data_IF_154291860775
#
_entry.id   IF_154291860775
#
_cell.length_a   1.000
_cell.length_b   1.000
_cell.length_c   1.000
_cell.angle_alpha   90.00
_cell.angle_beta   90.00
_cell.angle_gamma   90.00
#
_symmetry.space_group_name_H-M   'P 1'
#
loop_
_entity.id
_entity.type
_entity.pdbx_description
1 polymer ?
#
# COMPACT_ATOMS: atom_id res chain seq x y z
N UNK A 1 11.01 28.32 14.75
CA UNK A 1 9.71 28.52 15.53
C UNK A 1 8.82 29.30 14.90
N UNK A 2 8.38 29.52 13.86
CA UNK A 2 7.81 29.79 13.03
C UNK A 2 6.46 30.11 13.60
N UNK A 3 5.49 31.54 14.12
CA UNK A 3 4.93 31.67 14.37
C UNK A 3 3.29 31.37 13.63
N UNK A 4 3.30 30.29 13.15
CA UNK A 4 2.07 29.95 12.00
C UNK A 4 0.48 30.72 13.06
N UNK A 5 -0.23 31.85 12.44
CA UNK A 5 -1.10 32.71 12.72
C UNK A 5 -2.44 32.15 12.93
N UNK A 6 -2.78 32.88 14.55
CA UNK A 6 -4.21 31.81 14.63
C UNK A 6 -4.99 31.84 13.60
N UNK A 7 -4.96 32.62 12.60
CA UNK A 7 -6.06 33.12 11.43
C UNK A 7 -5.83 32.33 10.51
N UNK A 8 -4.64 31.52 10.26
CA UNK A 8 -4.52 30.24 9.57
C UNK A 8 -5.38 28.97 10.25
N UNK A 9 -4.47 28.78 11.24
CA UNK A 9 -5.20 27.44 12.07
C UNK A 9 -6.67 27.58 12.04
N UNK A 10 -7.42 28.79 12.42
CA UNK A 10 -8.86 29.07 11.97
C UNK A 10 -9.42 28.35 10.56
N UNK A 11 -8.93 28.85 9.54
CA UNK A 11 -9.17 28.74 8.30
C UNK A 11 -8.44 27.21 8.01
N UNK A 12 -7.56 26.49 8.42
CA UNK A 12 -7.35 25.12 8.34
C UNK A 12 -8.00 24.39 9.13
N UNK A 13 -8.78 24.78 10.71
CA UNK A 13 -9.82 24.08 11.63
C UNK A 13 -11.44 24.25 10.47
N UNK A 14 -11.65 25.84 9.98
CA UNK A 14 -13.13 25.15 8.90
C UNK A 14 -13.13 24.69 8.07
N UNK A 15 -11.94 24.66 7.23
CA UNK A 15 -11.81 23.73 5.99
C UNK A 15 -11.79 22.23 6.81
N UNK A 16 -11.11 21.56 7.55
CA UNK A 16 -11.08 20.31 7.66
C UNK A 16 -12.58 19.96 8.62
N UNK A 17 -13.39 20.77 9.18
CA UNK A 17 -14.45 20.50 9.74
C UNK A 17 -15.85 20.51 8.83
N UNK A 18 -15.69 20.66 7.46
CA UNK A 18 -16.14 20.83 6.37
C UNK A 18 -16.38 19.13 5.81
N UNK A 19 -15.55 18.66 6.64
CA UNK A 19 -15.04 17.45 5.84
C UNK A 19 -15.08 16.27 7.05
N UNK A 20 -16.36 15.91 7.59
CA UNK A 20 -16.75 14.95 8.95
C UNK A 20 -16.39 13.52 8.02
N UNK A 21 -15.61 12.68 8.89
CA UNK A 21 -15.09 11.48 8.74
C UNK A 21 -17.14 10.71 8.79
N UNK A 22 -17.45 10.77 7.64
CA UNK A 22 -18.72 9.90 7.16
C UNK A 22 -18.50 8.40 7.61
N UNK A 23 -19.81 7.36 8.20
CA UNK A 23 -19.71 6.15 8.65
C UNK A 23 -18.94 5.25 7.05
N UNK A 24 -18.77 5.82 5.97
CA UNK A 24 -18.77 5.45 4.92
C UNK A 24 -16.94 5.11 4.80
N UNK A 25 -16.17 6.38 5.91
CA UNK A 25 -14.78 6.10 5.53
C UNK A 25 -14.60 4.70 6.41
N UNK A 26 -14.94 4.18 7.53
CA UNK A 26 -14.72 3.63 8.92
C UNK A 26 -15.26 2.67 8.25
N UNK A 27 -16.49 2.28 7.27
CA UNK A 27 -16.45 0.90 6.43
C UNK A 27 -15.19 0.82 5.50
N UNK A 28 -15.02 1.34 4.73
CA UNK A 28 -14.29 1.66 3.88
C UNK A 28 -12.20 1.21 3.52
N UNK A 29 -12.18 1.19 5.63
CA UNK A 29 -10.85 0.83 6.19
C UNK A 29 -11.07 -0.02 7.09
N UNK A 30 -12.22 -0.74 7.12
CA UNK A 30 -12.49 -2.01 7.53
C UNK A 30 -12.70 -3.16 6.40
N UNK A 31 -13.63 -3.00 5.81
CA UNK A 31 -13.31 -3.80 4.42
C UNK A 31 -12.10 -3.94 4.01
N UNK A 32 -10.98 -3.20 3.78
CA UNK A 32 -9.44 -2.83 3.36
C UNK A 32 -8.50 -3.62 4.25
N UNK A 33 -9.06 -3.44 5.53
CA UNK A 33 -8.49 -4.67 6.79
C UNK A 33 -8.87 -6.07 6.38
N UNK A 34 -10.11 -6.16 6.17
CA UNK A 34 -10.24 -7.68 6.00
C UNK A 34 -10.33 -7.98 4.70
N UNK A 35 -10.20 -7.37 3.68
CA UNK A 35 -9.09 -8.05 2.19
C UNK A 35 -7.89 -8.63 2.52
N UNK A 36 -7.28 -7.46 3.83
CA UNK A 36 -5.68 -7.72 3.64
C UNK A 36 -5.61 -9.26 4.42
N UNK A 37 -6.31 -9.50 5.59
CA UNK A 37 -6.39 -10.35 6.20
C UNK A 37 -6.74 -11.81 5.02
N UNK A 38 -7.82 -11.67 4.51
CA UNK A 38 -8.21 -12.58 3.59
C UNK A 38 -7.03 -13.40 2.32
N UNK A 39 -6.34 -11.75 2.19
CA UNK A 39 -5.42 -12.37 1.02
C UNK A 39 -3.72 -13.11 2.17
N UNK A 40 -3.55 -12.75 2.98
CA UNK A 40 -2.59 -13.63 3.70
C UNK A 40 -3.11 -14.91 3.80
N UNK A 41 -3.95 -15.20 4.34
CA UNK A 41 -4.81 -16.48 4.41
C UNK A 41 -4.47 -17.20 3.18
N UNK A 42 -5.30 -16.68 1.85
CA UNK A 42 -4.86 -17.36 0.47
C UNK A 42 -3.31 -17.71 0.43
N UNK A 43 -2.82 -16.88 0.43
CA UNK A 43 -1.13 -16.97 0.51
C UNK A 43 -0.60 -18.20 1.29
N UNK A 44 -1.03 -17.85 2.29
CA UNK A 44 -0.82 -19.54 3.27
C UNK A 44 -1.20 -20.50 2.68
N UNK A 45 -2.52 -20.67 2.47
CA UNK A 45 -3.31 -21.76 1.96
C UNK A 45 -2.69 -22.51 0.93
N UNK A 46 -1.95 -21.82 -0.15
CA UNK A 46 -1.60 -21.78 -1.56
C UNK A 46 0.22 -22.23 -1.29
N UNK A 47 0.79 -21.92 -0.40
CA UNK A 47 2.20 -21.98 -0.12
C UNK A 47 1.96 -23.58 0.74
N UNK A 48 1.11 -23.89 1.77
CA UNK A 48 0.83 -25.60 1.83
C UNK A 48 0.07 -26.38 0.98
N UNK A 49 -1.07 -25.65 -0.29
CA UNK A 49 -1.25 -26.48 -1.46
C UNK A 49 0.14 -27.11 -1.98
N UNK A 50 1.05 -26.51 -2.42
CA UNK A 50 2.32 -26.33 -2.97
C UNK A 50 2.91 -27.51 -2.41
N UNK A 51 3.60 -27.33 -1.16
CA UNK A 51 4.05 -27.73 -0.02
C UNK A 51 3.40 -29.87 0.03
N UNK A 52 2.30 -29.77 -0.20
CA UNK A 52 1.31 -31.02 -0.10
C UNK A 52 1.95 -31.80 -1.47
N UNK A 53 1.40 -31.14 -2.56
CA UNK A 53 1.75 -31.27 -3.88
C UNK A 53 3.37 -32.09 -3.96
N UNK A 54 4.22 -32.15 -3.35
CA UNK A 54 5.87 -32.27 -3.87
C UNK A 54 6.25 -31.27 -4.52
N UNK A 55 5.93 -30.15 -4.81
CA UNK A 55 6.03 -28.97 -5.46
C UNK A 55 6.80 -27.55 -5.16
N UNK A 56 8.44 -28.58 -4.45
CA UNK A 56 9.24 -27.69 -3.49
C UNK A 56 9.70 -26.30 -4.52
N UNK A 57 10.39 -26.37 -5.58
CA UNK A 57 10.27 -25.21 -6.07
C UNK A 57 9.64 -24.12 -6.30
N UNK A 58 7.88 -24.25 -6.87
CA UNK A 58 7.11 -23.61 -6.70
C UNK A 58 6.63 -22.73 -5.36
N UNK A 59 6.94 -23.85 -4.34
CA UNK A 59 6.49 -23.57 -2.48
C UNK A 59 7.80 -22.30 -2.48
N UNK A 60 9.28 -22.89 -2.92
CA UNK A 60 10.29 -21.88 -2.75
C UNK A 60 9.94 -20.54 -2.70
N UNK A 61 9.40 -20.53 -4.05
CA UNK A 61 9.26 -19.03 -4.85
C UNK A 61 7.98 -18.48 -4.18
N UNK A 62 7.06 -19.28 -3.92
CA UNK A 62 6.09 -18.55 -3.30
C UNK A 62 6.38 -17.84 -1.83
N UNK A 63 7.03 -18.68 -1.17
CA UNK A 63 7.76 -18.10 0.27
C UNK A 63 8.49 -16.77 0.14
N UNK A 64 9.52 -17.40 -0.84
CA UNK A 64 10.77 -15.97 -0.92
C UNK A 64 9.82 -14.59 -1.76
N UNK A 65 8.80 -14.63 -2.41
CA UNK A 65 7.60 -13.65 -2.81
C UNK A 65 7.07 -12.76 -1.64
N UNK A 66 7.00 -14.02 -0.67
CA UNK A 66 6.08 -13.18 0.86
C UNK A 66 7.40 -12.12 1.57
N UNK A 67 8.53 -13.15 1.73
CA UNK A 67 9.40 -12.71 2.48
C UNK A 67 10.35 -11.16 1.96
N UNK A 68 10.61 -11.28 1.07
CA UNK A 68 11.28 -9.94 0.15
C UNK A 68 10.72 -8.74 0.35
N UNK A 69 9.18 -9.01 0.23
CA UNK A 69 8.66 -7.69 0.10
C UNK A 69 8.09 -7.00 1.37
N UNK A 70 8.12 -8.21 2.57
CA UNK A 70 7.48 -7.95 3.75
C UNK A 70 8.76 -7.40 4.31
N UNK A 71 10.21 -7.40 4.21
CA UNK A 71 11.58 -6.90 4.45
C UNK A 71 11.62 -5.16 4.16
N UNK A 72 11.21 -5.25 3.05
CA UNK A 72 11.30 -3.76 2.10
C UNK A 72 10.37 -2.93 2.65
N UNK A 73 8.93 -3.17 2.63
CA UNK A 73 7.94 -2.57 3.01
C UNK A 73 7.95 -2.49 4.89
N UNK A 74 8.99 -3.35 5.23
CA UNK A 74 9.23 -2.96 6.75
C UNK A 74 9.96 -1.78 6.91
N UNK A 75 11.00 -1.93 6.06
CA UNK A 75 12.30 -1.07 5.86
C UNK A 75 11.64 0.79 5.47
N UNK A 76 10.73 0.19 4.25
CA UNK A 76 10.04 1.75 3.98
C UNK A 76 9.01 2.47 5.27
N UNK A 77 8.58 1.53 6.32
CA UNK A 77 8.29 2.02 7.37
C UNK A 77 8.78 2.64 8.31
N UNK A 78 10.22 1.64 8.26
CA UNK A 78 10.78 2.22 9.38
C UNK A 78 11.43 3.99 8.96
N UNK A 79 11.46 3.69 7.97
CA UNK A 79 12.03 5.44 7.50
C UNK A 79 11.19 6.31 7.64
N UNK A 80 9.59 5.87 7.54
CA UNK A 80 8.58 6.71 7.87
C UNK A 80 8.16 7.03 9.11
N UNK A 81 8.36 6.12 10.26
CA UNK A 81 8.35 5.99 11.12
C UNK A 81 9.39 6.77 11.97
N UNK A 82 10.92 6.60 11.58
CA UNK A 82 12.52 7.46 11.70
C UNK A 82 12.05 8.94 11.63
N UNK A 83 11.01 9.15 10.18
CA UNK A 83 11.27 10.50 10.05
C UNK A 83 10.12 10.99 10.50
N UNK A 84 8.92 10.49 11.13
CA UNK A 84 7.92 11.39 11.15
C UNK A 84 8.08 11.39 12.94
N UNK A 85 8.96 10.57 13.76
CA UNK A 85 9.26 10.81 15.15
C UNK A 85 10.80 10.83 15.19
N UNK A 86 11.57 11.59 15.22
CA UNK A 86 12.67 11.71 15.65
C UNK A 86 13.11 11.22 17.02
N UNK A 87 13.13 9.88 17.54
CA UNK A 87 13.45 9.42 19.27
C UNK A 87 14.94 10.21 19.45
N UNK A 88 14.94 10.70 20.47
CA UNK A 88 16.48 10.99 20.99
C UNK A 88 16.75 10.53 21.72
N UNK A 89 16.42 8.94 22.05
CA UNK A 89 17.00 7.77 22.65
C UNK A 89 17.54 7.12 22.15
N UNK A 90 18.68 5.93 22.34
CA UNK A 90 19.07 5.07 21.41
C UNK A 90 17.89 4.03 21.91
N UNK A 91 17.50 3.27 21.00
CA UNK A 91 16.85 2.40 20.46
C UNK A 91 17.42 0.97 20.61
N UNK A 92 16.88 -0.04 21.49
CA UNK A 92 17.34 -1.58 21.48
C UNK A 92 17.43 -2.16 20.10
N UNK A 93 18.30 -2.56 19.62
CA UNK A 93 18.11 -3.15 17.97
C UNK A 93 16.73 -4.57 18.12
N UNK A 94 16.65 -4.90 19.35
CA UNK A 94 15.62 -6.33 19.48
C UNK A 94 14.35 -5.50 19.67
N UNK A 95 14.25 -4.72 20.54
CA UNK A 95 12.78 -4.29 20.96
C UNK A 95 12.72 -3.44 19.84
N UNK A 96 13.10 -2.29 18.48
CA UNK A 96 12.96 -2.09 17.55
C UNK A 96 12.36 -3.10 16.75
N UNK A 97 13.35 -4.24 16.35
CA UNK A 97 12.98 -5.17 15.66
C UNK A 97 11.45 -5.78 15.89
N UNK A 98 11.43 -6.54 16.81
CA UNK A 98 9.52 -6.31 17.62
C UNK A 98 8.69 -5.56 17.20
N UNK A 99 8.91 -4.54 17.53
CA UNK A 99 8.07 -2.94 17.83
C UNK A 99 7.61 -2.63 16.03
N UNK A 100 8.89 -2.62 15.49
CA UNK A 100 8.63 -3.25 13.70
C UNK A 100 7.23 -4.26 12.88
N UNK A 101 8.23 -5.78 13.51
CA UNK A 101 7.09 -6.26 13.15
C UNK A 101 5.58 -6.83 13.55
N UNK A 102 5.63 -6.30 15.03
CA UNK A 102 4.01 -6.21 15.61
C UNK A 102 3.24 -5.18 14.57
N UNK A 103 4.91 -3.61 14.65
CA UNK A 103 3.41 -2.67 13.67
C UNK A 103 3.36 -2.91 12.58
N UNK A 104 3.44 -4.00 12.06
CA UNK A 104 3.83 -4.25 10.40
C UNK A 104 2.58 -5.41 10.65
N UNK A 105 2.36 -6.44 11.76
CA UNK A 105 1.12 -7.44 11.60
C UNK A 105 -0.01 -6.50 12.06
N UNK A 106 -0.16 -5.84 12.72
CA UNK A 106 -0.97 -5.22 13.46
C UNK A 106 -0.82 -3.73 12.77
N UNK A 107 -0.82 -2.99 11.75
CA UNK A 107 -0.85 -1.92 11.08
C UNK A 107 -2.20 -1.57 10.58
N UNK A 108 -3.01 -1.53 10.38
CA UNK A 108 -4.45 -1.60 10.60
C UNK A 108 -5.33 -1.59 11.73
N UNK A 109 -5.09 -2.02 13.25
CA UNK A 109 -5.12 -1.70 14.14
C UNK A 109 -5.24 -0.87 14.48
N UNK A 110 -3.96 0.23 14.45
CA UNK A 110 -3.53 1.70 15.12
C UNK A 110 -4.47 2.25 14.05
N UNK A 111 -4.72 2.23 12.95
CA UNK A 111 -5.54 3.61 12.26
C UNK A 111 -7.03 3.12 12.65
N UNK A 112 -7.69 1.92 13.00
CA UNK A 112 -8.77 1.57 13.73
C UNK A 112 -9.02 2.02 15.14
N UNK A 113 -7.54 2.38 15.98
CA UNK A 113 -7.99 3.13 16.89
C UNK A 113 -8.01 4.57 16.90
N UNK A 114 -7.26 4.70 16.03
CA UNK A 114 -7.51 6.32 15.82
C UNK A 114 -9.07 6.71 15.46
N UNK A 115 -10.04 5.95 14.80
CA UNK A 115 -11.20 6.07 13.63
C UNK A 115 -12.13 5.75 15.29
N UNK A 116 -12.06 4.94 15.98
CA UNK A 116 -12.45 4.86 17.45
C UNK A 116 -12.28 6.27 18.36
N UNK A 117 -10.92 6.71 18.57
CA UNK A 117 -10.64 7.98 19.31
C UNK A 117 -11.95 9.06 18.85
N UNK A 118 -11.66 9.30 17.61
CA UNK A 118 -12.01 10.29 16.84
C UNK A 118 -14.03 9.84 17.22
N UNK A 119 -14.43 8.88 17.15
CA UNK A 119 -15.98 8.28 17.40
C UNK A 119 -16.28 9.05 18.86
N UNK A 120 -15.23 8.85 19.95
CA UNK A 120 -15.31 8.85 21.09
C UNK A 120 -15.17 10.56 21.26
N UNK A 121 -13.79 11.40 20.34
CA UNK A 121 -14.19 12.44 21.07
C UNK A 121 -15.13 13.37 20.27
N UNK A 122 -15.94 12.72 19.04
CA UNK A 122 -16.98 13.37 18.77
C UNK A 122 -18.30 13.08 20.06
N UNK A 123 -18.59 11.89 20.29
CA UNK A 123 -19.52 11.64 21.01
C UNK A 123 -19.26 12.74 22.49
N UNK A 124 -18.03 12.75 22.66
CA UNK A 124 -17.94 13.74 23.71
C UNK A 124 -17.79 15.95 23.65
N UNK A 125 -17.91 15.61 22.47
CA UNK A 125 -18.41 16.83 22.30
C UNK A 125 -16.89 18.08 21.59
N UNK A 126 -15.68 17.74 21.87
CA UNK A 126 -14.90 17.54 22.08
C UNK A 126 -13.87 18.37 20.25
N UNK A 127 -14.60 19.55 19.52
CA UNK A 127 -14.00 19.87 18.92
C UNK A 127 -12.80 19.68 18.31
N UNK A 128 -11.44 20.30 19.33
CA UNK A 128 -10.93 20.14 18.98
C UNK A 128 -9.49 18.99 19.27
N UNK A 129 -9.78 18.05 19.96
CA UNK A 129 -9.79 16.51 19.51
C UNK A 129 -10.15 16.01 18.38
N UNK A 130 -11.60 16.58 17.94
CA UNK A 130 -11.84 15.58 16.70
C UNK A 130 -11.25 15.99 15.75
N UNK A 131 -11.11 17.48 15.63
CA UNK A 131 -9.96 17.59 14.31
C UNK A 131 -8.50 17.04 14.17
N UNK A 132 -7.86 17.00 15.53
CA UNK A 132 -6.85 16.48 15.63
C UNK A 132 -6.89 14.66 15.33
N UNK A 133 -7.77 14.19 16.16
CA UNK A 133 -8.06 12.38 15.69
C UNK A 133 -7.97 12.60 14.30
N UNK A 134 -9.30 13.29 13.38
CA UNK A 134 -9.56 13.34 12.03
C UNK A 134 -8.37 13.16 11.47
N UNK A 135 -7.34 14.33 11.70
CA UNK A 135 -6.19 14.41 10.49
C UNK A 135 -5.16 13.84 10.83
N UNK A 136 -5.13 12.62 12.13
CA UNK A 136 -3.67 11.70 12.53
C UNK A 136 -4.53 10.71 11.80
N UNK A 137 -5.82 10.39 11.84
CA UNK A 137 -6.12 9.11 11.36
C UNK A 137 -6.30 9.18 9.46
N UNK A 138 -6.74 10.22 8.70
CA UNK A 138 -6.34 10.22 7.33
C UNK A 138 -4.74 10.25 6.98
N UNK A 139 -3.75 10.56 7.76
CA UNK A 139 -2.31 10.69 7.44
C UNK A 139 -1.82 9.37 7.78
N UNK A 140 -2.31 8.59 8.82
CA UNK A 140 -2.31 7.04 9.13
C UNK A 140 -2.82 6.39 8.26
N UNK A 141 -4.14 6.69 7.71
CA UNK A 141 -4.36 5.67 6.76
C UNK A 141 -3.87 5.72 5.23
N UNK A 142 -3.11 6.93 4.64
CA UNK A 142 -2.53 6.87 3.66
C UNK A 142 -1.47 6.54 3.93
N UNK A 143 -0.38 6.50 4.53
CA UNK A 143 0.82 5.97 4.96
C UNK A 143 0.79 4.75 4.80
N UNK A 144 -0.39 4.25 5.30
CA UNK A 144 -0.68 2.21 5.51
C UNK A 144 -1.47 2.14 4.47
N UNK A 145 -2.23 3.15 3.88
CA UNK A 145 -2.58 2.43 1.97
C UNK A 145 -1.19 2.11 1.37
N UNK A 146 -0.43 3.17 1.57
CA UNK A 146 0.64 3.05 0.33
C UNK A 146 1.60 2.08 0.78
N UNK A 147 1.83 1.75 1.98
CA UNK A 147 2.36 0.54 1.84
C UNK A 147 1.69 -0.50 1.94
N UNK A 148 0.67 -1.12 1.51
CA UNK A 148 -0.67 -1.61 1.12
C UNK A 148 -0.32 -2.16 -0.26
N UNK A 149 -0.45 -1.04 -0.85
CA UNK A 149 -0.33 -1.06 -2.17
C UNK A 149 1.09 -1.68 -2.85
N UNK A 150 2.33 -1.41 -1.64
CA UNK A 150 3.37 -1.52 -1.68
C UNK A 150 3.67 -3.55 -1.95
N UNK A 151 3.56 -3.56 -0.45
CA UNK A 151 3.07 -4.88 -0.12
C UNK A 151 1.99 -5.89 -1.73
N UNK A 152 1.04 -5.32 -2.29
CA UNK A 152 0.05 -5.76 -3.22
C UNK A 152 0.93 -5.81 -4.18
N UNK A 153 1.70 -5.13 -4.66
CA UNK A 153 2.56 -4.87 -6.10
C UNK A 153 3.78 -5.93 -6.14
N UNK A 154 4.49 -5.74 -4.70
CA UNK A 154 5.86 -6.28 -4.62
C UNK A 154 5.83 -8.01 -4.81
N UNK A 155 4.71 -8.21 -3.56
CA UNK A 155 4.20 -9.75 -3.15
C UNK A 155 3.29 -10.75 -3.82
N UNK A 156 1.97 -9.95 -4.36
CA UNK A 156 0.91 -10.39 -4.70
C UNK A 156 0.70 -10.14 -6.02
N UNK A 157 1.03 -9.34 -6.43
CA UNK A 157 1.06 -9.22 -8.07
C UNK A 157 1.83 -10.49 -8.93
N UNK A 158 3.16 -9.99 -8.40
CA UNK A 158 4.32 -11.05 -9.22
C UNK A 158 3.42 -12.43 -8.82
N UNK A 159 3.19 -12.98 -7.72
CA UNK A 159 3.02 -14.04 -7.50
C UNK A 159 1.11 -14.85 -8.24
N UNK A 160 0.64 -13.56 -8.37
CA UNK A 160 -0.50 -13.78 -9.01
C UNK A 160 -0.64 -14.23 -11.01
N UNK A 161 0.62 -13.80 -11.20
CA UNK A 161 1.05 -13.54 -12.61
C UNK A 161 2.06 -14.89 -12.51
N UNK A 162 2.83 -15.55 -11.70
CA UNK A 162 2.99 -16.95 -11.72
C UNK A 162 2.22 -17.76 -11.50
N UNK A 163 1.21 -17.72 -10.98
CA UNK A 163 0.38 -18.71 -10.50
C UNK A 163 -0.74 -18.63 -12.27
N UNK A 164 -1.00 -17.94 -12.63
CA UNK A 164 -1.96 -17.60 -13.98
C UNK A 164 -0.54 -18.45 -14.80
N UNK A 165 0.46 -17.94 -14.88
CA UNK A 165 1.61 -18.46 -15.64
C UNK A 165 1.54 -20.16 -16.31
N UNK A 166 1.61 -20.97 -14.65
CA UNK A 166 1.48 -21.89 -14.32
C UNK A 166 -0.05 -22.66 -14.71
N UNK A 167 -0.93 -22.19 -14.48
CA UNK A 167 -2.01 -22.60 -14.88
C UNK A 167 -2.26 -22.28 -16.62
N UNK A 168 -1.67 -21.60 -17.28
CA UNK A 168 -1.66 -21.61 -18.73
C UNK A 168 -1.15 -22.53 -19.40
N UNK A 169 0.27 -22.81 -18.90
CA UNK A 169 0.92 -23.76 -18.91
C UNK A 169 0.66 -25.31 -18.81
N UNK A 170 -0.40 -25.63 -17.99
CA UNK A 170 -0.25 -26.99 -17.75
C UNK A 170 -1.84 -27.56 -18.08
N UNK A 171 -2.46 -27.02 -18.88
CA UNK A 171 -3.80 -26.71 -19.43
C UNK A 171 -4.68 -27.60 -18.28
N UNK A 172 -4.32 -27.35 -17.01
CA UNK A 172 -5.18 -27.85 -15.62
C UNK A 172 -5.74 -27.07 -16.00
N UNK A 173 -7.58 -27.65 -15.76
CA UNK A 173 -8.88 -27.03 -15.83
C UNK A 173 -8.88 -26.10 -14.93
N UNK A 174 -9.21 -24.78 -14.69
CA UNK A 174 -9.41 -23.70 -14.12
C UNK A 174 -10.64 -24.25 -13.06
N UNK A 175 -9.96 -24.62 -11.80
CA UNK A 175 -11.12 -25.21 -10.82
C UNK A 175 -11.79 -24.21 -10.19
N UNK A 176 -13.17 -24.15 -9.85
CA UNK A 176 -13.60 -23.37 -9.20
C UNK A 176 -13.13 -22.12 -7.84
N UNK A 177 -12.64 -22.55 -7.52
CA UNK A 177 -11.74 -22.42 -6.20
C UNK A 177 -10.76 -21.49 -6.71
N UNK A 178 -9.95 -21.85 -7.96
CA UNK A 178 -9.11 -20.73 -8.00
C UNK A 178 -9.50 -19.43 -9.07
N UNK A 179 -10.73 -19.74 -9.79
CA UNK A 179 -11.17 -18.45 -10.68
C UNK A 179 -11.21 -17.69 -9.05
N UNK A 180 -12.29 -18.27 -8.48
CA UNK A 180 -12.57 -17.15 -6.90
C UNK A 180 -11.25 -17.06 -6.28
N UNK A 181 -10.23 -17.20 -6.25
CA UNK A 181 -9.26 -16.95 -5.83
C UNK A 181 -8.21 -15.45 -6.36
N UNK A 182 -8.72 -16.14 -7.68
CA UNK A 182 -8.03 -14.69 -9.13
C UNK A 182 -8.95 -13.94 -8.33
N UNK A 183 -10.48 -13.72 -8.26
CA UNK A 183 -11.71 -12.75 -8.14
C UNK A 183 -11.32 -12.16 -6.95
N UNK A 184 -10.90 -12.87 -5.80
CA UNK A 184 -10.77 -11.70 -5.04
C UNK A 184 -9.62 -11.12 -5.01
N UNK A 185 -8.33 -11.55 -5.25
CA UNK A 185 -7.35 -10.57 -5.77
C UNK A 185 -7.65 -9.79 -6.11
N UNK A 186 -8.48 -9.75 -7.53
CA UNK A 186 -8.47 -8.89 -8.09
C UNK A 186 -9.26 -7.61 -7.70
N UNK A 187 -10.17 -7.84 -7.19
CA UNK A 187 -10.98 -6.95 -6.13
C UNK A 187 -10.08 -6.31 -4.98
N UNK A 188 -9.54 -7.26 -4.42
CA UNK A 188 -9.00 -6.48 -3.33
C UNK A 188 -7.96 -5.49 -3.29
N UNK A 189 -7.13 -6.06 -4.72
CA UNK A 189 -6.03 -5.06 -5.26
C UNK A 189 -6.95 -3.62 -6.00
N UNK A 190 -7.93 -4.10 -6.53
CA UNK A 190 -8.78 -2.66 -6.78
C UNK A 190 -9.20 -1.95 -5.76
N UNK A 191 -10.14 -2.71 -4.62
CA UNK A 191 -10.05 -2.01 -3.41
C UNK A 191 -8.77 -1.25 -2.83
N UNK A 192 -7.60 -1.63 -2.51
CA UNK A 192 -6.71 -1.57 -2.15
C UNK A 192 -6.19 0.27 -2.49
N UNK A 193 -6.20 -0.21 -4.46
CA UNK A 193 -5.58 1.33 -4.99
C UNK A 193 -6.91 2.57 -4.97
N UNK A 194 -8.24 2.03 -4.62
CA UNK A 194 -8.91 2.97 -4.65
C UNK A 194 -8.89 3.76 -3.42
N UNK A 195 -8.70 2.45 -2.07
CA UNK A 195 -8.42 3.20 -1.23
C UNK A 195 -7.37 4.35 -0.51
N UNK A 196 -6.19 4.18 -0.98
CA UNK A 196 -5.09 4.78 -1.22
C UNK A 196 -5.09 5.85 -1.79
N UNK A 197 -5.91 6.10 -3.26
CA UNK A 197 -5.74 7.16 -4.12
C UNK A 197 -6.95 8.52 -3.50
N UNK A 198 -7.68 7.90 -2.60
CA UNK A 198 -8.71 8.49 -1.71
C UNK A 198 -8.08 9.19 -0.46
N UNK A 199 -6.98 8.32 -0.10
CA UNK A 199 -6.92 8.46 1.37
C UNK A 199 -5.88 9.90 1.07
N UNK A 200 -4.83 9.41 -0.32
CA UNK A 200 -4.06 10.46 -0.82
C UNK A 200 -4.52 11.79 -0.88
N UNK A 201 -5.64 11.66 -1.70
CA UNK A 201 -6.43 12.94 -2.05
C UNK A 201 -6.55 13.59 -0.87
N UNK A 202 -6.93 12.84 -0.08
CA UNK A 202 -7.84 13.88 1.34
C UNK A 202 -6.81 14.03 2.41
N UNK A 203 -5.71 13.51 2.30
CA UNK A 203 -4.67 14.45 2.94
C UNK A 203 -4.08 15.56 2.17
N UNK A 204 -4.70 15.86 1.30
CA UNK A 204 -4.21 16.67 0.25
C UNK A 204 -5.06 18.47 0.35
N UNK A 205 -4.79 19.13 1.29
CA UNK A 205 -6.05 19.65 1.43
C UNK A 205 -6.33 20.73 0.56
N UNK A 206 -5.70 20.95 -0.89
CA UNK A 206 -6.24 21.05 -1.98
C UNK A 206 -6.95 20.61 -2.81
N UNK A 207 -7.50 19.39 -2.71
CA UNK A 207 -8.38 18.43 -3.06
C UNK A 207 -9.53 18.18 -2.71
N UNK A 208 -10.59 18.11 -3.44
CA UNK A 208 -12.30 17.48 -3.25
C UNK A 208 -12.11 16.32 -3.23
N UNK A 209 -12.98 15.99 -2.11
CA UNK A 209 -13.22 14.33 -1.76
C UNK A 209 -14.17 13.91 -3.35
N UNK A 210 -13.49 12.64 -3.41
CA UNK A 210 -14.60 11.97 -4.74
C UNK A 210 -15.49 11.61 -4.41
N UNK A 211 -16.84 12.33 -5.15
CA UNK A 211 -18.04 11.46 -4.48
C UNK A 211 -18.58 9.83 -4.78
N UNK A 212 -19.13 9.35 -3.96
CA UNK A 212 -19.29 8.29 -4.39
C UNK A 212 -19.76 7.53 -5.90
N UNK A 213 -20.03 8.10 -6.57
CA UNK A 213 -20.63 7.52 -8.44
C UNK A 213 -18.81 8.01 -8.62
N UNK A 214 -18.07 8.58 -8.29
CA UNK A 214 -16.76 8.85 -9.42
C UNK A 214 -16.20 8.05 -8.26
N UNK A 215 -15.87 7.16 -7.70
CA UNK A 215 -15.44 6.16 -6.34
C UNK A 215 -15.25 4.55 -7.08
N UNK A 216 -16.84 4.58 -7.70
CA UNK A 216 -17.30 3.66 -8.42
C UNK A 216 -16.61 3.09 -9.59
N UNK A 217 -16.75 4.20 -10.35
CA UNK A 217 -16.49 4.19 -11.69
C UNK A 217 -14.30 4.16 -11.71
N UNK A 218 -13.78 4.75 -10.60
CA UNK A 218 -12.81 4.55 -10.17
C UNK A 218 -12.05 3.27 -10.01
N UNK A 219 -13.01 2.34 -9.15
CA UNK A 219 -12.86 1.31 -8.79
C UNK A 219 -13.00 0.13 -10.40
N UNK A 220 -13.72 0.33 -10.98
CA UNK A 220 -13.75 -0.56 -11.75
C UNK A 220 -12.88 -0.28 -13.00
N UNK A 221 -12.43 1.04 -13.63
CA UNK A 221 -11.32 1.16 -13.69
C UNK A 221 -9.90 0.46 -13.51
N UNK A 222 -9.96 0.75 -12.60
CA UNK A 222 -8.43 0.15 -12.03
C UNK A 222 -8.34 -0.89 -11.84
N UNK A 223 -9.55 -1.97 -11.73
CA UNK A 223 -10.09 -3.23 -11.38
C UNK A 223 -10.02 -3.81 -12.91
N UNK A 224 -9.83 -3.17 -14.20
CA UNK A 224 -9.77 -3.70 -15.72
C UNK A 224 -8.80 -3.10 -15.96
N UNK A 225 -7.98 -2.10 -15.21
CA UNK A 225 -6.60 -1.96 -15.90
C UNK A 225 -5.74 -2.82 -15.06
N UNK A 226 -5.63 -3.44 -14.15
CA UNK A 226 -4.70 -4.05 -13.46
C UNK A 226 -4.81 -5.50 -13.82
N UNK A 227 -6.25 -6.04 -14.17
CA UNK A 227 -6.33 -7.36 -14.23
C UNK A 227 -5.54 -7.50 -15.94
N UNK A 228 -6.60 -6.40 -16.86
CA UNK A 228 -5.81 -6.87 -18.26
C UNK A 228 -3.78 -7.07 -18.10
N UNK A 229 -3.77 -5.66 -17.12
CA UNK A 229 -2.09 -6.42 -17.20
C UNK A 229 -1.27 -7.64 -16.78
N UNK A 230 -2.31 -7.60 -15.54
CA UNK A 230 -1.43 -9.07 -14.94
C UNK A 230 -1.94 -10.26 -15.83
N UNK A 231 -2.83 -10.54 -16.49
CA UNK A 231 -3.23 -11.40 -17.43
C UNK A 231 -2.30 -11.91 -18.24
N UNK A 232 -2.18 -10.75 -19.08
CA UNK A 232 -1.38 -10.39 -20.28
C UNK A 232 0.57 -10.79 -19.85
N UNK A 233 0.84 -10.23 -18.72
CA UNK A 233 2.09 -10.47 -18.39
C UNK A 233 1.80 -11.78 -18.11
N UNK A 234 0.94 -12.78 -17.24
CA UNK A 234 1.14 -14.18 -17.01
C UNK A 234 1.13 -14.89 -18.54
N UNK A 235 0.22 -14.58 -19.29
CA UNK A 235 -0.11 -14.76 -20.86
C UNK A 235 1.45 -15.34 -21.57
N UNK A 236 2.30 -13.69 -21.50
CA UNK A 236 3.54 -13.86 -21.77
C UNK A 236 4.47 -14.58 -21.28
N UNK A 237 4.65 -15.01 -19.79
CA UNK A 237 5.36 -15.59 -18.75
C UNK A 237 4.63 -17.03 -19.44
N UNK A 238 3.66 -17.52 -19.30
CA UNK A 238 3.26 -19.26 -20.09
C UNK A 238 3.98 -19.61 -20.93
N UNK A 239 4.38 -18.31 -22.53
CA UNK A 239 5.04 -18.86 -23.40
C UNK A 239 6.22 -18.57 -23.39
N UNK A 240 7.25 -17.56 -22.88
CA UNK A 240 8.07 -17.21 -22.46
C UNK A 240 8.93 -16.60 -21.32
N UNK A 241 8.85 -17.55 -20.39
CA UNK A 241 9.22 -17.74 -19.18
C UNK A 241 10.62 -16.60 -18.70
N UNK A 242 11.78 -16.94 -19.14
CA UNK A 242 12.70 -15.87 -19.22
C UNK A 242 12.80 -15.07 -19.38
N UNK A 243 12.07 -14.83 -21.02
CA UNK A 243 12.35 -13.63 -22.11
C UNK A 243 11.40 -12.71 -21.11
N UNK A 244 10.09 -12.30 -20.39
CA UNK A 244 9.43 -12.39 -19.57
C UNK A 244 10.07 -11.66 -18.36
N UNK A 245 10.47 -12.29 -17.94
CA UNK A 245 11.59 -12.18 -16.49
C UNK A 245 12.41 -11.07 -16.48
N UNK A 246 12.99 -11.55 -17.75
CA UNK A 246 14.21 -10.42 -18.20
C UNK A 246 13.86 -9.15 -18.38
N UNK A 247 12.63 -9.12 -19.05
CA UNK A 247 11.72 -7.75 -19.51
C UNK A 247 11.55 -7.14 -18.70
N UNK A 248 10.79 -7.76 -17.61
CA UNK A 248 10.36 -7.54 -16.32
C UNK A 248 11.41 -6.33 -15.25
N UNK A 249 12.35 -7.27 -14.76
CA UNK A 249 13.61 -6.95 -14.27
C UNK A 249 14.34 -5.47 -14.75
N UNK A 250 14.33 -5.52 -16.43
CA UNK A 250 14.97 -4.18 -16.94
C UNK A 250 14.34 -3.50 -16.91
N UNK A 251 12.42 -3.60 -16.78
CA UNK A 251 11.55 -2.17 -16.80
C UNK A 251 11.75 -2.17 -15.30
N UNK A 252 11.70 -2.58 -14.64
CA UNK A 252 12.00 -2.01 -12.69
C UNK A 252 13.43 -1.27 -12.55
N UNK A 253 14.29 -1.89 -13.31
CA UNK A 253 15.65 -1.30 -12.63
C UNK A 253 15.65 0.37 -14.41
N UNK A 254 15.23 0.05 -15.24
CA UNK A 254 15.01 1.50 -15.99
C UNK A 254 14.48 2.31 -15.25
N UNK A 255 13.07 2.18 -14.87
CA UNK A 255 12.17 2.69 -14.35
C UNK A 255 12.43 3.25 -13.24
N UNK A 256 13.23 2.88 -11.85
CA UNK A 256 13.57 3.17 -10.90
C UNK A 256 14.75 4.05 -11.19
N UNK A 257 16.21 3.74 -11.67
CA UNK A 257 17.08 4.35 -11.98
C UNK A 257 16.33 6.02 -12.83
N UNK A 258 15.46 5.97 -13.48
CA UNK A 258 15.21 6.99 -14.47
C UNK A 258 14.47 7.86 -13.05
N UNK A 259 13.57 7.08 -12.36
CA UNK A 259 12.97 7.92 -11.13
C UNK A 259 14.34 8.62 -9.60
N UNK A 260 15.60 7.81 -9.97
CA UNK A 260 16.26 8.04 -8.77
C UNK A 260 16.91 9.51 -9.63
N UNK A 261 17.29 9.36 -10.57
CA UNK A 261 17.97 10.83 -11.79
C UNK A 261 16.97 12.04 -11.77
N UNK A 262 16.01 11.51 -11.94
CA UNK A 262 14.67 12.40 -12.73
C UNK A 262 14.06 13.48 -11.42
N UNK A 263 13.70 12.34 -10.97
CA UNK A 263 12.84 13.41 -9.66
C UNK A 263 13.65 13.42 -8.40
N UNK A 264 14.45 13.25 -8.03
CA UNK A 264 15.94 12.97 -6.97
C UNK A 264 15.02 12.71 -5.51
N UNK A 265 14.30 11.86 -5.19
CA UNK A 265 13.25 11.94 -4.37
C UNK A 265 14.02 11.74 -3.08
N UNK A 266 13.90 12.58 -1.81
CA UNK A 266 14.73 12.20 -0.69
C UNK A 266 14.01 11.23 0.26
N UNK A 267 13.65 10.14 -0.19
CA UNK A 267 13.10 8.56 0.56
C UNK A 267 13.34 8.05 1.99
N UNK A 268 15.13 8.20 1.58
CA UNK A 268 16.15 7.45 2.19
C UNK A 268 17.42 8.46 2.84
N UNK A 269 17.70 8.12 4.02
CA UNK A 269 19.18 8.86 4.43
C UNK A 269 20.65 8.42 3.96
N UNK A 270 20.09 7.13 3.64
CA UNK A 270 21.31 7.14 2.41
C UNK A 270 20.98 6.92 1.10
N UNK A 271 21.96 7.28 0.28
CA UNK A 271 21.50 7.00 -1.25
C UNK A 271 21.51 5.79 -1.75
N UNK A 272 21.77 4.40 -0.80
CA UNK A 272 21.90 2.97 -1.38
C UNK A 272 20.39 2.48 -0.96
N UNK A 273 19.40 3.10 0.32
CA UNK A 273 18.31 2.96 0.82
C UNK A 273 17.69 3.77 -0.54
N UNK A 274 17.35 4.93 -0.91
CA UNK A 274 17.04 5.77 -1.55
C UNK A 274 16.92 4.79 -2.74
N UNK A 275 17.57 4.62 -3.33
CA UNK A 275 17.85 3.57 -4.39
C UNK A 275 16.94 2.46 -4.75
N UNK A 276 17.12 1.89 -3.42
CA UNK A 276 16.25 0.45 -3.46
C UNK A 276 14.52 1.23 -3.26
N UNK A 277 14.38 2.05 -2.68
CA UNK A 277 12.83 2.43 -2.67
C UNK A 277 12.66 2.76 -4.46
N UNK A 278 13.39 3.25 -4.54
CA UNK A 278 13.04 4.17 -6.14
C UNK A 278 12.85 2.56 -7.18
N UNK A 279 13.76 1.47 -6.80
CA UNK A 279 13.52 0.32 -7.57
C UNK A 279 12.53 -0.70 -7.29
N UNK A 280 12.34 -0.20 -6.36
CA UNK A 280 10.52 -0.61 -5.77
C UNK A 280 9.41 -0.21 -6.06
N UNK A 281 9.67 0.77 -6.43
CA UNK A 281 8.75 1.77 -7.28
C UNK A 281 8.53 1.41 -8.81
N UNK A 282 9.71 1.34 -9.18
CA UNK A 282 10.10 0.63 -10.94
C UNK A 282 8.81 -0.61 -11.10
N UNK A 283 9.11 -1.61 -9.96
CA UNK A 283 8.89 -2.88 -9.70
C UNK A 283 6.97 -2.68 -9.60
N UNK A 284 6.49 -1.90 -8.90
CA UNK A 284 4.93 -1.16 -9.18
C UNK A 284 4.46 -0.74 -10.39
N UNK A 285 5.39 0.38 -11.42
CA UNK A 285 4.76 0.69 -12.28
C UNK A 285 4.81 -0.40 -13.56
N UNK A 286 5.82 -1.52 -13.25
CA UNK A 286 5.10 -2.95 -14.26
C UNK A 286 3.39 -2.82 -14.35
N UNK A 287 2.73 -2.90 -13.13
CA UNK A 287 1.29 -3.26 -13.18
C UNK A 287 0.45 -1.43 -13.21
N UNK A 288 1.30 -0.54 -12.28
CA UNK A 288 0.42 0.67 -12.21
C UNK A 288 1.13 1.53 -12.19
N UNK A 289 1.18 2.80 -13.07
CA UNK A 289 1.74 4.22 -12.42
C UNK A 289 1.08 4.70 -11.60
N UNK A 290 2.28 4.96 -10.40
CA UNK A 290 1.72 5.41 -9.10
C UNK A 290 3.06 7.01 -8.93
N UNK A 291 1.96 8.00 -9.20
CA UNK A 291 3.30 9.23 -9.07
C UNK A 291 3.83 9.47 -7.71
N UNK A 292 5.16 10.00 -7.99
CA UNK A 292 6.00 9.94 -6.51
C UNK A 292 5.91 10.93 -5.96
N UNK A 293 5.92 12.51 -6.79
CA UNK A 293 5.32 13.46 -5.95
C UNK A 293 4.31 13.51 -4.89
N UNK A 294 2.93 13.06 -5.03
CA UNK A 294 2.24 12.69 -4.20
C UNK A 294 2.36 11.44 -3.21
N UNK A 295 3.00 11.36 -2.58
CA UNK A 295 3.81 10.64 -1.09
C UNK A 295 3.44 11.63 0.16
N UNK A 296 2.59 11.18 1.28
CA UNK A 296 2.26 11.46 2.42
C UNK A 296 4.03 12.38 2.86
N UNK A 297 5.47 12.53 2.18
CA UNK A 297 6.70 12.59 3.17
C UNK A 297 6.40 14.29 2.47
N UNK A 298 6.21 14.69 1.47
CA UNK A 298 5.87 16.20 1.02
C UNK A 298 4.93 16.76 1.88
N UNK A 299 3.83 16.03 2.27
CA UNK A 299 3.21 16.85 3.26
C UNK A 299 3.81 17.38 4.74
N UNK A 300 4.69 16.84 5.02
CA UNK A 300 5.48 17.44 6.27
C UNK A 300 6.15 18.55 5.92
N UNK A 301 6.72 18.87 5.19
CA UNK A 301 7.47 20.44 4.26
C UNK A 301 6.45 21.28 4.28
N UNK A 302 4.72 20.96 4.31
CA UNK A 302 3.85 21.97 4.45
C UNK A 302 3.62 22.15 5.65
N UNK A 303 4.27 21.32 6.64
CA UNK A 303 4.39 21.58 7.99
C UNK A 303 5.55 22.31 8.73
N UNK A 304 6.72 22.31 7.69
CA UNK A 304 7.58 23.48 8.34
C UNK A 304 7.77 24.77 7.60
N UNK A 305 6.81 24.79 6.55
CA UNK A 305 6.57 26.12 5.98
C UNK A 305 5.80 27.24 6.88
#
# INVERSE_FOLDING_TARGET
>A
MEYVDDQTKENMQSATLSHQISTFNIVMTAISAFMRFLTIIMNCCLAYEYWRSASYTYCHWTIMSILIPMILTTIIYANVLIVGHPSKKPVDNTRLFWRLVVSFLFRDASTLNWALKYTEAKRRGDKIAEIECYRRHLMEECNIGFLRLFDSFLETAPQKVLQLAIVLQNTKSLTYVRTFTFLVYFLSLAWCLVAYNRSNRLVQLDKYDIGAKGLFVQFWFLLCLTASRTICIAYLASIFPMETFAVCILHMVLCGTILFIADTPKFGKSPLMNYILCLSFGAVYIFIFTPVSDGPTNSSDLLLS
#
